data_IF_187244243590
#
_entry.id   IF_187244243590
#
_cell.length_a   1.000
_cell.length_b   1.000
_cell.length_c   1.000
_cell.angle_alpha   90.00
_cell.angle_beta   90.00
_cell.angle_gamma   90.00
#
_symmetry.space_group_name_H-M   'P 1'
#
loop_
_entity.id
_entity.type
_entity.pdbx_description
1 polymer ?
#
# COMPACT_ATOMS: atom_id res chain seq x y z
N UNK A 1 -6.51 32.19 2.50
CA UNK A 1 -7.34 31.04 2.80
C UNK A 1 -8.72 30.86 2.73
N UNK A 2 -8.83 30.53 1.33
CA UNK A 2 -10.28 30.42 0.82
C UNK A 2 -10.67 29.23 1.90
N UNK A 3 -11.78 29.26 2.27
CA UNK A 3 -12.77 28.36 3.30
C UNK A 3 -12.63 27.13 2.79
N UNK A 4 -12.55 27.11 1.28
CA UNK A 4 -12.67 25.76 0.15
C UNK A 4 -11.93 25.19 -0.23
N UNK A 5 -10.96 26.06 -0.10
CA UNK A 5 -9.57 25.14 -1.08
C UNK A 5 -8.78 23.73 0.26
N UNK A 6 -8.83 22.85 -0.41
CA UNK A 6 -8.11 21.60 0.74
C UNK A 6 -6.72 21.78 0.73
N UNK A 7 -6.34 22.06 2.08
CA UNK A 7 -4.75 22.36 2.17
C UNK A 7 -3.98 21.51 1.03
N UNK A 8 -2.73 21.89 0.36
CA UNK A 8 -2.04 21.47 -0.36
C UNK A 8 -1.38 19.89 0.50
N UNK A 9 -1.19 19.65 1.63
CA UNK A 9 -0.62 18.74 2.44
C UNK A 9 -1.81 17.58 2.12
N UNK A 10 -2.88 17.86 2.46
CA UNK A 10 -4.10 17.16 2.06
C UNK A 10 -4.18 16.30 1.16
N UNK A 11 -4.53 17.20 0.10
CA UNK A 11 -4.29 16.41 -1.04
C UNK A 11 -2.95 15.78 -1.34
N UNK A 12 -1.96 15.96 -1.36
CA UNK A 12 -0.61 15.34 -1.31
C UNK A 12 -0.97 13.96 -0.87
N UNK A 13 -1.17 13.85 0.54
CA UNK A 13 -1.84 12.72 1.22
C UNK A 13 -2.26 11.82 0.93
N UNK A 14 -3.70 11.91 0.39
CA UNK A 14 -5.24 11.62 -0.29
C UNK A 14 -4.58 10.98 -1.76
N UNK A 15 -3.50 11.61 -2.49
CA UNK A 15 -3.11 11.19 -3.76
C UNK A 15 -1.84 9.71 -3.01
N UNK A 16 -1.34 10.15 -2.11
CA UNK A 16 -0.07 9.32 -1.97
C UNK A 16 -0.83 7.82 -1.21
N UNK A 17 -1.60 8.14 -0.42
CA UNK A 17 -2.47 6.94 -0.15
C UNK A 17 -3.00 6.06 -0.64
N UNK A 18 -3.35 6.60 -2.04
CA UNK A 18 -4.69 5.89 -2.78
C UNK A 18 -3.90 5.42 -3.93
N UNK A 19 -3.28 6.34 -4.19
CA UNK A 19 -2.45 6.03 -5.57
C UNK A 19 -0.98 5.43 -5.98
N UNK A 20 -0.19 5.80 -4.88
CA UNK A 20 0.96 6.30 -5.18
C UNK A 20 1.93 4.56 -3.92
N UNK A 21 1.55 4.84 -2.59
CA UNK A 21 2.05 3.79 -1.97
C UNK A 21 1.74 2.33 -2.51
N UNK A 22 0.60 2.19 -2.46
CA UNK A 22 0.03 0.36 -3.01
C UNK A 22 0.47 0.26 -4.26
N UNK A 23 0.73 0.80 -5.33
CA UNK A 23 1.41 0.86 -6.12
C UNK A 23 2.91 0.09 -6.03
N UNK A 24 3.74 1.11 -5.49
CA UNK A 24 5.04 1.30 -5.41
C UNK A 24 4.95 -0.17 -4.57
N UNK A 25 4.87 -0.48 -3.80
CA UNK A 25 4.55 -1.92 -2.42
C UNK A 25 4.40 -3.08 -3.31
N UNK A 26 3.53 -2.82 -4.74
CA UNK A 26 3.33 -4.06 -5.45
C UNK A 26 4.31 -4.24 -6.37
N UNK A 27 5.16 -2.92 -7.01
CA UNK A 27 6.11 -3.54 -7.83
C UNK A 27 7.22 -3.41 -6.47
N UNK A 28 7.45 -3.48 -5.23
CA UNK A 28 8.22 -4.18 -4.03
C UNK A 28 8.46 -5.74 -4.43
N UNK A 29 7.24 -5.74 -4.11
CA UNK A 29 7.15 -7.06 -3.74
C UNK A 29 6.81 -7.91 -4.69
N UNK A 30 6.73 -7.60 -6.42
CA UNK A 30 6.94 -8.29 -7.58
C UNK A 30 8.36 -8.73 -7.63
N UNK A 31 9.11 -7.52 -7.70
CA UNK A 31 10.70 -7.68 -7.71
C UNK A 31 11.15 -8.69 -6.48
N UNK A 32 10.80 -8.74 -5.54
CA UNK A 32 10.91 -9.55 -4.19
C UNK A 32 10.58 -11.14 -4.70
N UNK A 33 9.27 -11.23 -5.34
CA UNK A 33 8.61 -12.46 -5.73
C UNK A 33 9.62 -13.14 -7.14
N UNK A 34 10.27 -12.77 -7.84
CA UNK A 34 11.18 -13.16 -8.93
C UNK A 34 12.50 -13.03 -8.75
N UNK A 35 13.05 -12.48 -7.35
CA UNK A 35 14.25 -12.89 -7.04
C UNK A 35 14.75 -13.76 -5.65
N UNK A 36 13.60 -13.54 -5.01
CA UNK A 36 13.39 -14.47 -3.38
C UNK A 36 13.23 -16.17 -3.99
N UNK A 37 13.62 -16.72 -3.19
CA UNK A 37 13.20 -18.08 -3.03
C UNK A 37 12.49 -19.03 -1.69
N UNK A 38 11.79 -19.96 -1.72
CA UNK A 38 11.03 -20.56 -0.35
C UNK A 38 10.47 -19.65 -0.17
N UNK A 39 10.18 -19.69 0.98
CA UNK A 39 8.57 -19.43 1.60
C UNK A 39 8.63 -17.54 1.96
N UNK A 40 10.11 -16.94 1.50
CA UNK A 40 10.22 -15.12 1.46
C UNK A 40 9.33 -15.05 -0.05
N UNK A 41 9.38 -15.99 -1.03
CA UNK A 41 8.27 -15.80 -2.63
C UNK A 41 7.09 -15.74 -1.96
N UNK A 42 6.46 -17.20 -1.13
CA UNK A 42 5.04 -16.70 -0.59
C UNK A 42 4.65 -15.52 -0.03
N UNK A 43 5.22 -15.18 0.99
CA UNK A 43 5.26 -14.05 1.25
C UNK A 43 4.92 -12.87 0.43
N UNK A 44 6.08 -12.74 -0.49
CA UNK A 44 6.05 -11.47 -1.49
C UNK A 44 4.64 -11.61 -2.47
N UNK A 45 4.54 -12.63 -2.69
CA UNK A 45 3.12 -13.42 -3.84
C UNK A 45 2.07 -12.63 -2.96
N UNK A 46 1.74 -13.07 -1.59
CA UNK A 46 0.52 -12.68 -1.00
C UNK A 46 0.54 -11.15 -0.98
N UNK A 47 1.14 -10.54 -0.48
CA UNK A 47 1.19 -8.94 -0.44
C UNK A 47 1.04 -8.56 -1.68
N UNK A 48 1.56 -9.43 -2.79
CA UNK A 48 1.51 -8.71 -4.55
C UNK A 48 -0.16 -8.76 -4.63
N UNK A 49 -0.33 -9.74 -4.30
CA UNK A 49 -2.07 -10.41 -4.29
C UNK A 49 -2.96 -9.33 -3.83
N UNK A 50 -2.48 -9.11 -2.09
CA UNK A 50 -3.31 -8.17 -1.91
C UNK A 50 -3.23 -6.84 -2.10
N UNK A 51 -2.19 -6.38 -2.46
CA UNK A 51 -1.66 -4.88 -3.17
C UNK A 51 -2.69 -4.95 -4.34
N UNK A 52 -2.76 -5.85 -5.48
CA UNK A 52 -3.41 -5.93 -6.49
C UNK A 52 -4.90 -5.82 -6.33
N UNK A 53 -5.31 -6.61 -5.05
CA UNK A 53 -7.08 -6.59 -5.30
C UNK A 53 -7.20 -5.17 -4.43
N UNK A 54 -6.34 -4.32 -3.72
CA UNK A 54 -6.66 -2.88 -2.89
C UNK A 54 -6.69 -2.03 -4.22
N UNK A 55 -5.61 -2.13 -5.57
CA UNK A 55 -5.53 -1.61 -6.14
C UNK A 55 -6.49 -1.52 -7.10
N UNK A 56 -7.30 -2.89 -7.69
CA UNK A 56 -8.46 -3.38 -7.99
C UNK A 56 -9.98 -2.60 -7.30
N UNK A 57 -10.05 -2.93 -5.74
CA UNK A 57 -11.05 -2.46 -6.12
C UNK A 57 -10.91 -0.54 -5.69
N UNK A 58 -9.95 -0.12 -5.53
CA UNK A 58 -9.55 1.63 -6.13
C UNK A 58 -10.10 1.69 -7.20
N UNK A 59 -9.95 0.91 -8.13
CA UNK A 59 -10.48 1.33 -9.60
C UNK A 59 -11.73 1.11 -10.18
N UNK A 60 -12.31 -0.20 -8.72
CA UNK A 60 -13.40 -0.72 -9.20
C UNK A 60 -14.49 0.32 -9.74
N UNK A 61 -14.36 1.33 -9.30
CA UNK A 61 -15.95 2.34 -9.66
C UNK A 61 -15.74 2.72 -11.36
N UNK A 62 -14.38 3.31 -11.47
CA UNK A 62 -13.96 3.36 -12.90
C UNK A 62 -14.31 2.49 -14.01
N UNK A 63 -14.32 0.80 -13.59
CA UNK A 63 -14.16 -0.20 -14.29
C UNK A 63 -15.50 -0.79 -14.58
N UNK A 64 -16.70 -0.10 -13.48
CA UNK A 64 -17.87 -0.57 -13.55
C UNK A 64 -18.32 -1.48 -12.55
N UNK A 65 -17.18 -2.21 -11.67
CA UNK A 65 -17.22 -3.51 -10.36
C UNK A 65 -17.98 -2.71 -9.61
N UNK A 66 -18.25 -2.15 -9.25
CA UNK A 66 -19.15 -1.68 -8.53
C UNK A 66 -20.58 -2.99 -7.89
N UNK A 67 -20.78 -3.05 -8.09
CA UNK A 67 -22.16 -3.95 -8.63
C UNK A 67 -21.55 -5.42 -8.10
N UNK A 68 -20.18 -5.44 -7.76
CA UNK A 68 -19.65 -7.05 -7.71
C UNK A 68 -19.67 -7.08 -6.20
N UNK A 69 -20.61 -8.36 -5.66
CA UNK A 69 -20.54 -8.63 -4.18
C UNK A 69 -19.31 -8.85 -3.31
N UNK A 70 -17.94 -8.72 -3.78
CA UNK A 70 -16.72 -8.44 -3.45
C UNK A 70 -16.54 -7.20 -3.60
N UNK A 71 -17.27 -6.12 -3.63
CA UNK A 71 -16.75 -4.53 -3.49
C UNK A 71 -17.31 -3.87 -2.57
N UNK A 72 -17.79 -4.23 -1.98
CA UNK A 72 -18.96 -3.48 -0.45
C UNK A 72 -17.83 -3.49 0.57
N UNK A 73 -17.71 -5.05 0.89
CA UNK A 73 -16.58 -5.72 1.67
C UNK A 73 -15.32 -5.35 1.41
N UNK A 74 -14.75 -5.15 0.11
CA UNK A 74 -13.30 -5.01 0.21
C UNK A 74 -12.63 -3.49 -0.10
N UNK A 75 -13.84 -2.59 -0.65
CA UNK A 75 -14.28 -1.35 -0.08
C UNK A 75 -14.14 -0.51 1.63
N UNK A 76 -15.05 -1.61 1.92
CA UNK A 76 -14.90 -1.39 3.86
C UNK A 76 -13.86 -1.70 4.19
N UNK A 77 -13.01 -2.96 4.07
CA UNK A 77 -11.44 -2.53 4.41
C UNK A 77 -10.64 -1.61 3.96
N UNK A 78 -10.55 -1.18 3.17
CA UNK A 78 -10.15 -0.26 2.27
C UNK A 78 -9.87 0.86 2.95
N UNK A 79 -11.30 1.16 3.68
CA UNK A 79 -11.92 2.87 4.55
C UNK A 79 -11.28 2.48 5.80
N UNK A 80 -10.87 1.65 6.09
CA UNK A 80 -10.80 0.88 7.89
C UNK A 80 -9.62 1.51 8.07
N UNK A 81 -9.54 2.18 9.13
CA UNK A 81 -8.48 2.97 10.12
C UNK A 81 -8.20 4.20 9.22
N UNK A 82 -8.99 4.96 8.54
CA UNK A 82 -9.04 5.86 7.79
C UNK A 82 -8.12 5.43 6.47
N UNK A 83 -8.01 4.30 6.13
CA UNK A 83 -7.37 3.59 5.10
C UNK A 83 -5.34 3.19 5.28
N UNK A 84 -5.09 4.10 6.07
CA UNK A 84 -3.97 3.53 7.05
C UNK A 84 -3.26 2.38 7.56
N UNK A 85 -4.24 1.75 7.94
CA UNK A 85 -4.38 0.56 8.66
C UNK A 85 -3.47 -0.45 7.37
N UNK A 86 -4.77 -0.30 6.62
CA UNK A 86 -4.25 -1.35 5.48
C UNK A 86 -2.63 -1.32 4.93
N UNK A 87 -2.51 0.06 4.41
CA UNK A 87 -1.49 0.42 3.96
C UNK A 87 -0.30 0.00 4.96
N UNK A 88 0.22 0.26 6.44
CA UNK A 88 0.78 -0.29 7.38
C UNK A 88 0.87 -1.76 7.19
N UNK A 89 -0.11 -2.19 7.74
CA UNK A 89 -0.52 -3.89 7.58
C UNK A 89 0.06 -4.62 6.63
N UNK A 90 -0.02 -4.45 5.11
CA UNK A 90 0.49 -4.81 3.69
C UNK A 90 2.00 -4.30 4.23
N UNK A 91 2.68 -3.09 4.35
CA UNK A 91 4.18 -3.36 4.42
C UNK A 91 4.63 -3.92 5.23
N UNK A 92 4.11 -4.18 6.82
CA UNK A 92 4.36 -4.96 7.73
C UNK A 92 4.33 -6.37 7.35
N UNK A 93 3.42 -6.96 6.38
CA UNK A 93 3.49 -8.19 5.78
C UNK A 93 4.85 -8.14 4.76
N UNK A 94 5.14 -7.31 4.21
CA UNK A 94 6.19 -7.10 3.13
C UNK A 94 7.20 -7.64 4.10
N UNK A 95 7.54 -6.70 5.19
CA UNK A 95 8.86 -6.50 5.75
C UNK A 95 8.73 -8.34 6.46
N UNK A 96 7.90 -9.22 6.71
CA UNK A 96 8.49 -10.45 7.35
C UNK A 96 8.79 -11.20 6.41
N UNK A 97 8.48 -10.84 4.60
CA UNK A 97 9.42 -11.57 3.98
C UNK A 97 10.80 -11.31 4.04
N UNK A 98 11.06 -10.54 4.75
CA UNK A 98 12.73 -9.97 4.78
C UNK A 98 12.89 -10.82 6.02
N UNK A 99 12.76 -11.15 7.05
CA UNK A 99 13.34 -11.93 8.27
C UNK A 99 13.24 -13.20 7.27
N UNK A 100 12.59 -13.72 7.05
CA UNK A 100 13.16 -14.98 6.39
C UNK A 100 14.71 -15.01 5.75
N UNK A 101 15.41 -15.97 6.13
CA UNK A 101 16.79 -16.13 5.97
C UNK A 101 17.29 -16.69 4.17
N UNK A 102 16.72 -15.70 3.49
CA UNK A 102 17.37 -15.69 2.02
C UNK A 102 18.34 -14.82 1.85
N UNK A 103 18.96 -14.66 0.35
CA UNK A 103 19.28 -13.53 0.24
C UNK A 103 18.81 -11.84 0.68
N UNK A 104 19.84 -11.72 1.54
CA UNK A 104 18.68 -10.34 2.29
C UNK A 104 18.90 -8.86 0.95
N UNK A 105 17.50 -8.61 0.36
CA UNK A 105 18.25 -7.16 -0.89
C UNK A 105 17.77 -6.46 -0.13
N UNK A 106 18.74 -5.69 0.96
CA UNK A 106 18.62 -4.43 1.84
C UNK A 106 17.98 -3.03 0.85
N UNK A 107 18.39 -3.13 -0.33
CA UNK A 107 17.17 -2.25 -1.50
C UNK A 107 15.93 -2.01 -1.16
N UNK A 108 15.29 -3.27 -1.06
CA UNK A 108 14.07 -3.27 -1.15
C UNK A 108 13.44 -2.78 0.23
N UNK A 109 14.09 -3.64 1.35
CA UNK A 109 13.84 -3.11 2.41
C UNK A 109 13.92 -1.70 3.15
N UNK A 110 14.68 -0.73 2.66
CA UNK A 110 15.39 0.24 2.63
C UNK A 110 14.16 1.38 1.59
N UNK A 111 13.80 0.77 0.47
CA UNK A 111 12.82 1.67 0.13
C UNK A 111 11.36 1.21 0.13
N UNK A 112 10.52 0.20 1.25
CA UNK A 112 9.83 0.08 1.67
C UNK A 112 9.78 1.07 3.38
N UNK A 113 10.85 0.99 3.79
CA UNK A 113 10.99 2.18 4.97
C UNK A 113 10.52 3.36 4.54
N UNK A 114 10.87 4.02 3.53
CA UNK A 114 11.78 4.97 3.07
C UNK A 114 9.69 5.21 2.44
N UNK A 115 9.11 4.54 1.91
CA UNK A 115 7.23 4.03 1.67
C UNK A 115 6.74 5.17 2.99
N UNK A 116 7.14 3.90 3.94
CA UNK A 116 6.27 4.27 5.44
C UNK A 116 6.93 5.73 5.97
N UNK A 117 7.93 5.77 6.14
CA UNK A 117 8.16 7.17 6.57
C UNK A 117 7.97 8.21 5.82
N UNK A 118 7.92 8.53 4.88
CA UNK A 118 7.07 9.29 3.49
C UNK A 118 5.81 9.44 3.85
N UNK A 119 5.08 8.48 3.74
CA UNK A 119 3.30 8.17 4.48
C UNK A 119 2.95 8.65 5.44
N UNK A 120 4.01 8.00 6.53
CA UNK A 120 3.79 9.19 7.95
C UNK A 120 4.10 9.94 7.86
N UNK A 121 5.52 10.89 7.14
CA UNK A 121 5.52 12.39 7.09
C UNK A 121 4.45 13.53 6.83
N UNK A 122 3.84 12.65 5.85
CA UNK A 122 2.79 13.32 5.10
C UNK A 122 1.77 13.59 6.14
N UNK A 123 0.96 11.92 6.85
CA UNK A 123 0.38 12.05 7.81
C UNK A 123 0.44 13.03 8.79
N UNK A 124 1.85 13.19 9.41
CA UNK A 124 1.88 14.19 10.50
C UNK A 124 1.64 15.55 9.95
N UNK A 125 2.54 16.30 8.96
CA UNK A 125 2.42 17.33 7.85
C UNK A 125 0.91 17.65 7.85
N UNK A 126 0.00 16.81 7.73
CA UNK A 126 -1.67 17.16 7.34
C UNK A 126 -1.96 17.34 8.81
N UNK A 127 -1.74 17.21 10.11
CA UNK A 127 -2.56 17.34 11.02
C UNK A 127 -2.18 18.58 12.21
N UNK A 128 -1.36 19.83 11.07
CA UNK A 128 -0.63 20.68 11.29
C UNK A 128 -1.47 21.86 10.11
#
# INVERSE_FOLDING_TARGET
MSFFEPSPTLIALIFVKRFVFLELLLVLALVRTGVGRGPSRLIALLTALFCAGAILTTFAPALGLTAHALYGPAARTLAYGQGLSLLLGLSALFVTSALVPTRRMWPLDWLNLALVLGLLGLWIASLF
#
